data_IF_829805026952
#
_entry.id   IF_829805026952
#
_cell.length_a   1.000
_cell.length_b   1.000
_cell.length_c   1.000
_cell.angle_alpha   90.00
_cell.angle_beta   90.00
_cell.angle_gamma   90.00
#
_symmetry.space_group_name_H-M   'P 1'
#
loop_
_entity.id
_entity.type
_entity.pdbx_description
1 polymer ?
#
# COMPACT_ATOMS: atom_id res chain seq x y z
N UNK A 1 7.98 -33.44 -6.41
CA UNK A 1 7.59 -31.41 -6.75
C UNK A 1 7.06 -31.66 -7.38
N UNK A 2 5.33 -31.01 -7.20
CA UNK A 2 4.11 -30.71 -8.09
C UNK A 2 4.76 -30.32 -9.72
N UNK A 3 4.40 -30.55 -10.33
CA UNK A 3 4.77 -29.99 -11.57
C UNK A 3 4.49 -28.62 -12.20
N UNK A 4 5.26 -27.52 -12.33
CA UNK A 4 4.74 -26.21 -12.89
C UNK A 4 3.88 -25.91 -12.81
N UNK A 5 2.95 -25.84 -12.59
CA UNK A 5 1.20 -25.37 -13.29
C UNK A 5 1.41 -24.26 -14.38
N UNK A 6 1.36 -24.58 -15.84
CA UNK A 6 1.57 -23.77 -16.48
C UNK A 6 0.53 -22.66 -17.06
N UNK A 7 1.16 -21.27 -16.57
CA UNK A 7 -0.55 -20.60 -16.26
C UNK A 7 -1.29 -20.39 -17.50
N UNK A 8 -2.43 -20.74 -17.22
CA UNK A 8 -3.71 -20.57 -18.41
C UNK A 8 -3.69 -19.20 -18.79
N UNK A 9 -2.98 -18.30 -19.29
CA UNK A 9 -2.87 -16.85 -19.54
C UNK A 9 -4.33 -16.02 -19.89
N UNK A 10 -5.02 -16.52 -20.92
CA UNK A 10 -6.25 -17.04 -21.47
C UNK A 10 -7.41 -16.39 -19.96
N UNK A 11 -7.16 -17.33 -19.31
CA UNK A 11 -8.24 -17.76 -18.33
C UNK A 11 -7.80 -16.71 -17.21
N UNK A 12 -6.52 -16.37 -17.17
CA UNK A 12 -6.07 -15.03 -15.64
C UNK A 12 -6.99 -13.68 -16.53
N UNK A 13 -6.35 -13.47 -18.17
CA UNK A 13 -6.73 -12.54 -18.34
C UNK A 13 -8.64 -12.37 -18.44
N UNK A 14 -9.10 -13.24 -18.69
CA UNK A 14 -10.62 -13.23 -18.34
C UNK A 14 -11.31 -13.28 -17.24
N UNK A 15 -10.77 -13.24 -15.81
CA UNK A 15 -10.65 -13.25 -14.34
C UNK A 15 -10.66 -11.80 -14.22
N UNK A 16 -9.35 -11.56 -14.37
CA UNK A 16 -9.26 -9.94 -14.40
C UNK A 16 -9.70 -8.84 -14.88
N UNK A 17 -10.28 -8.92 -16.11
CA UNK A 17 -12.17 -8.71 -16.95
C UNK A 17 -12.92 -8.37 -16.13
N UNK A 18 -13.01 -9.69 -15.66
CA UNK A 18 -14.63 -9.68 -14.79
C UNK A 18 -14.12 -8.77 -13.08
N UNK A 19 -13.08 -8.84 -12.64
CA UNK A 19 -12.77 -8.62 -11.64
C UNK A 19 -11.98 -7.23 -11.61
N UNK A 20 -12.54 -6.11 -12.80
CA UNK A 20 -12.07 -5.01 -13.25
C UNK A 20 -11.28 -4.33 -12.11
N UNK A 21 -10.33 -3.46 -12.34
CA UNK A 21 -9.48 -2.45 -11.13
C UNK A 21 -9.07 -3.38 -10.41
N UNK A 22 -9.38 -4.51 -9.60
CA UNK A 22 -8.95 -5.44 -9.19
C UNK A 22 -7.80 -6.72 -9.23
N UNK A 23 -6.95 -6.51 -8.65
CA UNK A 23 -5.87 -7.55 -8.20
C UNK A 23 -5.89 -9.30 -8.75
N UNK A 24 -5.21 -9.86 -9.65
CA UNK A 24 -5.29 -11.15 -9.74
C UNK A 24 -4.44 -11.64 -9.94
N UNK A 25 -3.92 -12.95 -8.94
CA UNK A 25 -2.72 -13.56 -9.19
C UNK A 25 -2.26 -14.49 -10.47
N UNK A 26 -1.68 -14.45 -11.45
CA UNK A 26 -1.72 -14.52 -12.41
C UNK A 26 -0.56 -16.11 -12.99
N UNK A 27 0.41 -16.37 -12.14
CA UNK A 27 1.34 -16.76 -11.79
C UNK A 27 2.27 -16.99 -11.12
N UNK A 28 2.69 -18.01 -10.30
CA UNK A 28 4.25 -18.27 -9.75
C UNK A 28 4.79 -18.76 -10.47
N UNK A 29 6.11 -17.97 -10.55
CA UNK A 29 7.36 -18.08 -11.66
C UNK A 29 8.24 -19.05 -10.85
N UNK A 30 9.13 -19.66 -10.83
CA UNK A 30 10.04 -20.52 -10.12
C UNK A 30 11.19 -19.52 -9.75
N UNK A 31 11.54 -18.80 -11.00
CA UNK A 31 12.85 -17.32 -10.64
C UNK A 31 12.82 -15.97 -10.81
N UNK A 32 12.99 -15.50 -10.00
CA UNK A 32 12.77 -13.86 -9.88
C UNK A 32 12.92 -13.26 -11.28
N UNK A 33 13.70 -13.47 -12.32
CA UNK A 33 14.17 -12.97 -13.48
C UNK A 33 12.73 -13.24 -14.36
N UNK A 34 12.12 -14.80 -14.30
CA UNK A 34 11.23 -14.78 -15.23
C UNK A 34 9.81 -14.20 -14.71
N UNK A 35 9.59 -14.33 -13.32
CA UNK A 35 8.31 -13.12 -12.90
C UNK A 35 8.39 -11.86 -13.21
N UNK A 36 9.71 -11.34 -13.07
CA UNK A 36 9.82 -9.59 -13.38
C UNK A 36 9.39 -9.51 -15.08
N UNK A 37 10.04 -10.80 -16.24
CA UNK A 37 9.68 -10.56 -17.27
C UNK A 37 8.47 -10.49 -17.93
N UNK A 38 8.08 -11.45 -17.39
CA UNK A 38 6.16 -11.31 -17.67
C UNK A 38 5.61 -10.35 -17.11
N UNK A 39 5.85 -10.06 -15.53
CA UNK A 39 5.60 -8.60 -15.00
C UNK A 39 5.51 -7.12 -15.89
N UNK A 40 6.73 -7.32 -16.56
CA UNK A 40 7.01 -6.35 -17.80
C UNK A 40 6.60 -6.57 -19.16
N UNK A 41 5.66 -7.50 -19.16
CA UNK A 41 5.77 -8.07 -21.23
C UNK A 41 3.91 -7.67 -20.83
N UNK A 42 3.25 -8.40 -19.83
CA UNK A 42 1.62 -8.19 -19.52
C UNK A 42 1.13 -6.73 -19.82
N UNK A 43 1.50 -5.04 -19.52
CA UNK A 43 0.93 -4.27 -19.95
C UNK A 43 1.41 -3.85 -21.24
N UNK A 44 2.38 -4.60 -22.00
CA UNK A 44 2.79 -4.32 -23.43
C UNK A 44 2.04 -5.33 -24.15
N UNK A 45 0.86 -6.16 -24.18
CA UNK A 45 0.78 -7.46 -24.18
C UNK A 45 2.26 -7.99 -24.90
N UNK A 46 3.17 -7.72 -24.90
CA UNK A 46 4.35 -8.18 -25.98
C UNK A 46 4.38 -10.10 -25.97
N UNK A 47 4.39 -10.54 -26.89
CA UNK A 47 4.10 -12.07 -27.00
C UNK A 47 3.27 -12.74 -25.82
N UNK A 48 2.00 -11.87 -25.48
CA UNK A 48 1.49 -11.96 -24.86
C UNK A 48 -0.34 -11.85 -25.43
N UNK A 49 -0.89 -12.57 -26.19
CA UNK A 49 -2.11 -12.37 -26.94
C UNK A 49 -3.13 -12.36 -26.41
N UNK A 50 -3.48 -13.14 -25.09
CA UNK A 50 -4.04 -13.07 -23.94
C UNK A 50 -4.38 -11.63 -23.86
N UNK A 51 -3.57 -10.33 -23.50
CA UNK A 51 -3.48 -9.51 -22.70
C UNK A 51 -3.58 -8.36 -23.71
N UNK A 52 -4.32 -7.99 -24.69
CA UNK A 52 -4.42 -7.41 -25.97
C UNK A 52 -5.91 -6.62 -25.16
N UNK A 53 -5.68 -5.34 -25.64
CA UNK A 53 -4.86 -4.50 -26.37
C UNK A 53 -3.57 -4.02 -25.36
N UNK A 54 -2.47 -3.47 -25.97
CA UNK A 54 -1.71 -3.27 -25.13
C UNK A 54 -2.29 -2.08 -24.15
N UNK A 55 -1.58 -1.95 -22.55
CA UNK A 55 -1.93 -0.55 -21.60
C UNK A 55 -3.07 -1.01 -21.00
N UNK A 56 -3.70 -1.92 -21.52
CA UNK A 56 -5.34 -2.40 -20.88
C UNK A 56 -5.00 -3.14 -19.56
N UNK A 57 -3.99 -3.50 -19.47
CA UNK A 57 -3.87 -4.75 -18.27
C UNK A 57 -2.27 -3.75 -17.33
N UNK A 58 -2.16 -3.51 -16.20
CA UNK A 58 -1.13 -3.58 -15.10
C UNK A 58 -0.79 -4.70 -14.62
N UNK A 59 0.55 -4.60 -14.84
CA UNK A 59 1.12 -5.96 -13.61
C UNK A 59 2.11 -5.02 -12.69
N UNK A 60 2.62 -6.21 -11.29
CA UNK A 60 3.89 -6.25 -10.68
C UNK A 60 4.38 -7.68 -10.21
N UNK A 61 5.81 -7.56 -9.85
CA UNK A 61 6.01 -8.94 -9.43
C UNK A 61 5.73 -9.15 -8.08
N UNK A 62 6.17 -9.72 -7.58
CA UNK A 62 6.29 -9.91 -5.99
C UNK A 62 6.67 -11.20 -5.15
N UNK A 63 7.37 -11.33 -4.25
CA UNK A 63 8.49 -12.63 -3.50
C UNK A 63 7.25 -13.54 -3.15
N UNK A 64 7.12 -14.94 -3.21
CA UNK A 64 6.40 -15.87 -2.81
C UNK A 64 7.24 -16.57 -2.11
N UNK A 65 6.57 -17.67 -1.33
CA UNK A 65 7.48 -19.10 -1.08
C UNK A 65 7.68 -19.37 -1.96
N UNK A 66 7.03 -20.28 -2.44
CA UNK A 66 7.60 -20.60 -4.14
C UNK A 66 8.19 -20.15 -5.50
N UNK A 67 8.55 -18.85 -5.33
CA UNK A 67 9.04 -18.25 -6.09
C UNK A 67 8.84 -16.64 -6.50
N UNK A 68 8.01 -15.93 -7.48
CA UNK A 68 7.85 -14.91 -7.78
C UNK A 68 6.45 -14.90 -8.47
N UNK A 69 5.53 -14.63 -7.42
CA UNK A 69 4.07 -14.44 -8.15
C UNK A 69 3.76 -13.11 -9.17
N UNK A 70 3.22 -13.06 -9.64
CA UNK A 70 2.59 -11.78 -10.68
C UNK A 70 1.64 -11.66 -10.66
N UNK A 71 0.89 -10.45 -10.45
CA UNK A 71 -0.25 -9.99 -10.40
C UNK A 71 -0.70 -9.33 -11.26
N UNK A 72 -1.68 -8.99 -11.23
CA UNK A 72 -2.43 -8.70 -13.23
C UNK A 72 -3.55 -7.90 -12.71
N UNK A 73 -4.01 -6.66 -13.24
CA UNK A 73 -5.14 -6.37 -13.09
C UNK A 73 -5.60 -5.59 -14.47
N UNK A 74 -6.95 -5.68 -14.59
CA UNK A 74 -7.69 -4.83 -15.86
C UNK A 74 -8.23 -3.56 -15.44
N UNK A 75 -7.48 -2.65 -16.39
CA UNK A 75 -7.19 -1.61 -16.41
C UNK A 75 -8.17 -0.21 -17.77
N UNK A 76 -8.54 -0.94 -18.18
CA UNK A 76 -9.45 -0.23 -20.02
C UNK A 76 -10.57 0.36 -19.50
N UNK A 77 -10.45 1.59 -19.64
CA UNK A 77 -12.00 2.34 -19.62
C UNK A 77 -12.02 3.03 -18.02
N UNK A 78 -10.69 2.32 -17.12
CA UNK A 78 -11.33 3.00 -15.90
C UNK A 78 -10.54 3.94 -15.74
N UNK A 79 -10.65 5.10 -14.74
CA UNK A 79 -9.81 5.97 -14.30
C UNK A 79 -8.52 5.31 -13.87
N UNK A 80 -7.40 6.45 -13.49
CA UNK A 80 -6.05 5.76 -13.10
C UNK A 80 -6.41 5.19 -11.22
N UNK A 81 -6.06 3.76 -11.68
CA UNK A 81 -6.63 3.12 -10.70
C UNK A 81 -5.76 4.31 -9.42
N UNK A 82 -6.23 4.74 -8.10
CA UNK A 82 -5.51 4.79 -6.74
C UNK A 82 -4.50 3.82 -6.07
N UNK A 83 -3.19 4.27 -5.75
CA UNK A 83 -2.45 3.88 -4.88
C UNK A 83 -2.89 2.79 -4.39
N UNK A 84 -2.19 1.67 -4.30
CA UNK A 84 -2.27 0.69 -2.65
C UNK A 84 -1.85 1.81 -1.81
N UNK A 85 -2.71 1.28 -0.47
CA UNK A 85 -2.80 2.15 0.48
C UNK A 85 -1.63 2.18 1.06
N UNK A 86 -0.61 2.39 1.94
CA UNK A 86 0.60 2.00 2.37
C UNK A 86 0.28 1.38 3.86
N UNK A 87 -0.70 1.39 3.88
CA UNK A 87 -0.88 0.06 5.37
C UNK A 87 -2.82 -0.30 5.19
N UNK A 88 -2.88 -1.29 5.87
CA UNK A 88 -4.52 -1.89 6.11
C UNK A 88 -4.62 -2.07 7.38
N UNK A 89 -5.48 -1.85 7.94
CA UNK A 89 -6.18 -1.91 9.39
C UNK A 89 -7.36 -3.12 9.86
N UNK A 90 -7.24 -3.69 10.22
CA UNK A 90 -7.72 -5.09 10.73
C UNK A 90 -8.51 -4.85 12.28
N UNK A 91 -9.57 -5.56 12.74
CA UNK A 91 -10.02 -5.66 13.73
C UNK A 91 -9.72 -7.47 14.19
N UNK A 92 -8.71 -7.43 14.77
CA UNK A 92 -8.46 -8.84 15.20
C UNK A 92 -8.44 -9.76 16.80
N UNK A 93 -9.05 -10.83 16.82
CA UNK A 93 -8.80 -11.42 17.38
C UNK A 93 -7.54 -11.41 18.62
N UNK A 94 -7.01 -10.99 19.52
CA UNK A 94 -6.02 -10.88 20.93
C UNK A 94 -6.28 -12.22 21.52
N UNK A 95 -5.61 -13.15 21.67
CA UNK A 95 -5.82 -14.06 23.26
C UNK A 95 -5.13 -14.39 24.07
N UNK A 96 -4.22 -13.11 23.96
CA UNK A 96 -2.97 -13.09 24.70
C UNK A 96 -1.87 -14.28 24.10
N UNK A 97 -0.41 -13.92 24.58
CA UNK A 97 0.49 -14.93 24.41
C UNK A 97 1.40 -15.28 25.62
N UNK A 98 0.71 -15.30 26.43
CA UNK A 98 0.61 -15.91 28.37
C UNK A 98 0.55 -17.71 27.80
N UNK A 99 1.02 -18.59 28.76
CA UNK A 99 0.28 -20.15 28.61
C UNK A 99 -1.09 -19.88 29.43
N UNK A 100 -1.24 -18.91 30.18
CA UNK A 100 -2.57 -18.71 30.51
C UNK A 100 -3.49 -18.02 29.86
N UNK A 101 -4.54 -18.54 29.53
CA UNK A 101 -5.42 -17.81 28.59
C UNK A 101 -6.01 -16.46 29.83
N UNK A 102 -6.38 -15.61 29.07
CA UNK A 102 -6.76 -14.20 29.38
C UNK A 102 -7.82 -13.40 28.97
N UNK A 103 -8.83 -14.40 28.14
CA UNK A 103 -9.82 -13.46 27.50
C UNK A 103 -9.58 -13.60 26.29
N UNK A 104 -10.22 -12.71 25.50
CA UNK A 104 -10.89 -12.26 24.09
C UNK A 104 -10.78 -11.16 24.11
N UNK A 105 -9.41 -10.27 23.40
CA UNK A 105 -9.27 -8.85 23.60
C UNK A 105 -9.79 -8.74 21.79
N UNK A 106 -10.35 -7.78 21.78
CA UNK A 106 -10.37 -6.98 19.89
C UNK A 106 -10.06 -5.90 20.03
N UNK A 107 -8.47 -6.23 19.14
CA UNK A 107 -7.75 -4.72 19.02
C UNK A 107 -7.90 -4.30 16.90
N UNK A 108 -7.69 -2.88 17.11
CA UNK A 108 -7.08 -2.73 15.70
C UNK A 108 -6.18 -2.47 15.29
N UNK A 109 -4.81 -3.35 14.17
CA UNK A 109 -4.08 -3.34 14.18
C UNK A 109 -3.86 -2.63 12.70
N UNK A 110 -2.67 -1.99 12.86
CA UNK A 110 -2.33 -1.47 11.20
C UNK A 110 -0.84 -2.20 10.88
N UNK A 111 -1.17 -2.70 9.61
CA UNK A 111 -0.12 -3.84 8.92
C UNK A 111 0.09 -3.65 7.54
N UNK A 112 0.79 -4.41 7.03
CA UNK A 112 0.96 -4.70 5.22
C UNK A 112 -0.03 -4.79 4.79
N UNK A 113 -0.52 -4.02 3.57
CA UNK A 113 -1.77 -4.01 2.48
C UNK A 113 -1.49 -4.89 1.65
N UNK A 114 -0.25 -6.00 2.03
CA UNK A 114 0.24 -7.21 1.15
C UNK A 114 0.61 -8.81 2.24
N UNK A 115 -0.08 -9.47 1.69
CA UNK A 115 -0.15 -10.72 1.71
C UNK A 115 1.57 -11.27 2.29
N UNK A 116 1.80 -11.68 3.43
CA UNK A 116 3.13 -12.14 3.80
C UNK A 116 3.68 -13.17 3.18
N UNK A 117 2.61 -14.12 2.36
CA UNK A 117 3.24 -15.25 1.53
C UNK A 117 3.33 -15.18 0.18
N UNK A 118 2.94 -14.04 -0.37
CA UNK A 118 3.08 -13.88 -2.13
C UNK A 118 3.09 -11.99 -2.32
N UNK A 119 2.90 -11.57 -1.35
CA UNK A 119 2.96 -9.50 -1.69
C UNK A 119 1.76 -9.31 -2.58
N UNK A 120 1.12 -10.36 -2.63
CA UNK A 120 -0.28 -9.61 -3.26
C UNK A 120 -1.06 -8.68 -2.15
N UNK A 121 -2.07 -8.33 -2.88
CA UNK A 121 -3.00 -7.01 -2.12
C UNK A 121 -3.53 -8.28 -1.26
N UNK A 122 -3.65 -7.87 0.33
CA UNK A 122 -4.82 -8.28 1.33
C UNK A 122 -5.64 -8.47 0.97
N UNK A 123 -6.56 -9.65 1.67
CA UNK A 123 -8.21 -9.08 1.36
C UNK A 123 -9.01 -8.07 1.53
N UNK A 124 -9.53 -7.29 1.39
CA UNK A 124 -10.83 -6.57 2.08
C UNK A 124 -11.07 -7.04 3.51
N UNK A 125 -11.06 -6.36 4.44
CA UNK A 125 -11.81 -6.77 5.92
C UNK A 125 -13.28 -6.57 5.51
N UNK A 126 -13.79 -7.93 6.41
CA UNK A 126 -15.28 -8.24 6.09
C UNK A 126 -15.80 -8.51 7.89
N UNK A 127 -16.65 -8.25 8.29
CA UNK A 127 -17.01 -7.88 9.65
C UNK A 127 -17.41 -9.26 9.71
N UNK A 128 -17.31 -9.90 10.87
CA UNK A 128 -17.31 -11.42 11.26
C UNK A 128 -17.62 -11.47 12.83
N UNK A 129 -19.00 -11.81 13.33
CA UNK A 129 -19.74 -12.45 14.56
C UNK A 129 -19.32 -13.42 15.02
N UNK A 130 -18.38 -13.47 16.06
CA UNK A 130 -18.63 -15.30 17.08
C UNK A 130 -18.98 -15.02 18.27
N UNK A 131 -19.00 -16.04 18.99
CA UNK A 131 -19.35 -16.13 20.64
C UNK A 131 -18.34 -17.07 21.16
N UNK A 132 -17.39 -16.37 22.32
CA UNK A 132 -16.54 -16.59 22.87
C UNK A 132 -16.56 -16.02 24.35
N UNK A 133 -16.24 -17.68 25.44
CA UNK A 133 -16.29 -16.98 27.20
C UNK A 133 -17.63 -16.55 27.64
N UNK A 134 -19.07 -16.70 26.65
CA UNK A 134 -19.80 -16.26 26.60
C UNK A 134 -20.30 -15.31 26.38
N UNK A 135 -19.75 -14.38 25.76
CA UNK A 135 -19.82 -12.91 25.11
C UNK A 135 -19.85 -12.89 23.26
N UNK A 136 -20.24 -11.97 22.92
CA UNK A 136 -20.17 -11.65 21.34
C UNK A 136 -19.30 -10.99 21.63
N UNK A 137 -18.50 -11.12 20.03
CA UNK A 137 -17.10 -10.23 19.51
C UNK A 137 -17.66 -9.77 17.89
N UNK A 138 -17.04 -8.87 17.37
CA UNK A 138 -16.78 -8.57 15.87
C UNK A 138 -15.40 -8.32 15.65
N UNK A 139 -14.69 -9.11 15.30
CA UNK A 139 -13.98 -9.19 14.09
C UNK A 139 -13.82 -8.86 12.95
N UNK A 140 -12.91 -9.01 11.68
CA UNK A 140 -12.43 -8.75 10.60
C UNK A 140 -12.08 -10.35 10.07
N UNK A 141 -12.49 -10.75 9.34
CA UNK A 141 -12.12 -11.41 8.07
C UNK A 141 -11.79 -10.91 6.96
N UNK A 142 -10.92 -11.47 6.42
CA UNK A 142 -10.61 -11.66 4.85
C UNK A 142 -9.68 -12.93 4.23
N UNK A 143 -10.11 -12.76 2.52
CA UNK A 143 -9.61 -13.65 1.99
C UNK A 143 -8.79 -13.01 1.17
N UNK A 144 -7.62 -13.62 0.50
CA UNK A 144 -6.04 -13.10 0.00
C UNK A 144 -6.23 -13.74 -1.20
N UNK A 145 -6.43 -12.63 -2.39
CA UNK A 145 -6.47 -13.45 -3.82
C UNK A 145 -5.47 -14.75 -4.00
N UNK A 146 -4.46 -15.03 -3.28
CA UNK A 146 -3.49 -16.12 -3.14
C UNK A 146 -4.09 -17.44 -2.85
N UNK A 147 -5.41 -17.32 -2.07
CA UNK A 147 -5.76 -18.44 -1.25
C UNK A 147 -5.30 -18.55 -0.14
N UNK A 148 -4.13 -18.02 0.40
CA UNK A 148 -2.95 -18.25 1.81
C UNK A 148 -4.24 -17.41 2.86
N UNK A 149 -4.48 -18.49 4.13
CA UNK A 149 -4.97 -18.07 5.47
C UNK A 149 -4.56 -17.09 6.06
N UNK A 150 -4.28 -15.62 6.39
CA UNK A 150 -3.81 -14.96 6.95
C UNK A 150 -4.16 -15.23 8.66
N UNK A 151 -3.57 -15.75 9.38
CA UNK A 151 -3.46 -16.24 10.85
C UNK A 151 -3.70 -14.83 11.37
N UNK A 152 -4.89 -14.79 12.78
CA UNK A 152 -4.71 -13.59 13.77
C UNK A 152 -3.17 -13.50 14.32
N UNK A 153 -2.86 -14.64 14.50
CA UNK A 153 -1.71 -14.79 15.44
C UNK A 153 -0.51 -13.99 14.62
N UNK A 154 -0.47 -14.48 13.04
CA UNK A 154 0.63 -13.68 12.52
C UNK A 154 0.53 -12.20 12.46
N UNK A 155 -0.64 -11.79 12.09
CA UNK A 155 -1.65 -10.39 11.69
C UNK A 155 -0.66 -9.18 13.16
N UNK A 156 -0.80 -10.22 14.40
CA UNK A 156 -0.70 -9.22 15.84
C UNK A 156 0.93 -9.30 15.59
N UNK A 157 1.43 -9.99 14.84
CA UNK A 157 3.35 -10.26 15.32
C UNK A 157 3.42 -9.23 14.43
N UNK A 158 3.32 -9.15 13.07
CA UNK A 158 3.26 -8.43 12.44
C UNK A 158 3.08 -6.87 12.71
N UNK A 159 2.35 -6.36 13.55
CA UNK A 159 1.63 -5.37 13.99
C UNK A 159 2.41 -4.99 15.30
N UNK A 160 2.50 -5.67 16.31
CA UNK A 160 3.96 -5.91 17.17
C UNK A 160 5.24 -5.04 16.49
N UNK A 161 5.60 -6.22 15.91
CA UNK A 161 6.97 -5.63 15.28
C UNK A 161 6.92 -4.06 14.32
N UNK A 162 5.80 -4.05 13.44
CA UNK A 162 5.83 -2.66 13.21
C UNK A 162 6.11 -1.70 14.13
N UNK A 163 5.07 -1.77 15.18
CA UNK A 163 4.73 -0.68 16.36
C UNK A 163 6.17 -0.31 17.11
N UNK A 164 7.17 -1.57 17.20
CA UNK A 164 8.00 -1.36 18.30
C UNK A 164 8.94 -0.42 16.91
N UNK A 165 9.33 -1.23 16.00
CA UNK A 165 10.18 -0.56 15.01
C UNK A 165 10.17 1.04 15.02
N UNK A 166 8.61 1.71 14.90
CA UNK A 166 8.20 3.12 14.74
C UNK A 166 8.09 4.04 16.27
N UNK A 167 8.04 2.75 17.28
CA UNK A 167 7.95 3.61 18.52
C UNK A 167 9.67 3.70 19.04
N UNK A 168 10.56 2.94 18.61
CA UNK A 168 11.86 2.88 18.73
C UNK A 168 12.98 3.73 17.92
N UNK A 169 12.26 3.90 16.73
CA UNK A 169 12.43 4.99 16.25
C UNK A 169 12.15 6.29 16.78
N UNK A 170 10.42 6.87 17.02
CA UNK A 170 9.99 7.50 17.40
C UNK A 170 11.13 8.40 18.73
N UNK A 171 11.26 7.32 19.85
CA UNK A 171 12.06 7.62 20.77
C UNK A 171 13.59 8.35 20.74
N UNK A 172 14.36 7.92 19.80
CA UNK A 172 15.43 7.97 18.89
C UNK A 172 15.48 9.49 18.26
N UNK A 173 14.13 10.04 18.51
CA UNK A 173 13.81 11.68 17.88
C UNK A 173 14.68 12.58 19.00
N UNK A 174 16.31 12.87 19.12
CA UNK A 174 16.84 13.82 19.46
C UNK A 174 15.90 15.24 19.20
N UNK A 175 16.02 16.64 19.92
CA UNK A 175 15.88 18.08 19.68
C UNK A 175 16.16 18.36 18.47
N UNK A 176 16.43 17.65 17.59
CA UNK A 176 16.78 18.23 15.86
C UNK A 176 15.70 18.03 15.36
N UNK A 177 14.20 18.68 15.57
CA UNK A 177 12.93 18.41 14.98
C UNK A 177 13.71 19.13 12.80
N UNK A 178 13.07 18.18 11.95
CA UNK A 178 13.17 18.68 10.71
C UNK A 178 12.19 19.59 10.40
N UNK A 179 12.79 20.94 9.62
CA UNK A 179 12.19 22.02 9.53
C UNK A 179 11.57 21.46 8.06
N UNK A 180 10.48 20.70 8.08
CA UNK A 180 9.31 20.27 7.00
C UNK A 180 7.78 20.34 7.03
N UNK A 181 7.55 21.79 7.36
CA UNK A 181 6.60 22.27 7.87
C UNK A 181 5.24 21.44 8.58
N UNK A 182 3.87 20.67 7.46
CA UNK A 182 3.03 19.83 8.31
C UNK A 182 3.53 18.17 8.41
N UNK A 183 4.84 18.32 7.68
CA UNK A 183 5.59 17.29 7.61
C UNK A 183 6.77 16.90 8.43
N UNK A 184 7.16 17.81 9.21
CA UNK A 184 8.18 17.80 10.54
C UNK A 184 8.42 16.59 11.15
N UNK A 185 7.05 16.23 11.81
CA UNK A 185 7.50 14.76 12.19
C UNK A 185 7.90 13.66 11.65
N UNK A 186 6.79 13.58 10.33
CA UNK A 186 6.74 12.35 9.96
C UNK A 186 8.49 12.18 9.00
N UNK A 187 8.97 13.35 8.78
CA UNK A 187 10.62 13.59 8.43
C UNK A 187 11.69 13.34 9.05
N UNK A 188 11.23 13.41 10.27
CA UNK A 188 12.72 13.28 11.46
C UNK A 188 12.23 11.93 11.81
N UNK A 189 11.05 11.15 11.63
CA UNK A 189 10.88 9.71 11.84
C UNK A 189 11.50 8.97 11.12
N UNK A 190 11.87 9.37 9.76
CA UNK A 190 12.24 8.83 8.59
C UNK A 190 13.84 8.99 8.44
N UNK A 191 14.37 10.01 9.10
CA UNK A 191 15.71 10.22 9.09
C UNK A 191 16.47 8.96 10.45
N UNK A 192 15.29 9.11 11.50
CA UNK A 192 15.62 8.28 12.73
C UNK A 192 15.39 6.95 12.21
N UNK A 193 14.65 6.10 11.09
CA UNK A 193 14.63 5.08 10.01
C UNK A 193 15.78 4.63 9.92
N UNK A 194 16.38 5.41 8.69
CA UNK A 194 17.25 5.48 8.29
C UNK A 194 18.46 4.92 8.63
N UNK A 195 18.96 6.07 9.84
CA UNK A 195 20.22 5.48 10.82
C UNK A 195 20.22 4.30 10.99
N UNK A 196 18.85 3.62 11.80
CA UNK A 196 18.84 2.00 12.26
C UNK A 196 18.56 0.86 10.85
N UNK A 197 18.09 1.62 10.13
CA UNK A 197 18.01 0.56 9.04
C UNK A 197 18.36 1.08 8.00
N UNK A 198 19.93 0.08 7.24
CA UNK A 198 20.24 0.52 5.92
C UNK A 198 19.27 0.08 4.95
N UNK A 199 19.41 0.67 3.74
CA UNK A 199 18.37 0.35 2.49
C UNK A 199 16.68 0.09 2.75
N UNK A 200 16.83 1.25 3.74
CA UNK A 200 15.14 1.84 3.83
C UNK A 200 14.62 1.85 2.56
N UNK A 201 13.47 1.15 2.09
CA UNK A 201 12.89 1.33 0.96
C UNK A 201 11.65 2.30 0.99
N UNK A 202 11.26 3.00 -0.02
CA UNK A 202 9.99 4.04 0.30
C UNK A 202 9.00 3.28 0.68
N UNK A 203 8.62 2.39 0.11
CA UNK A 203 7.85 1.39 0.71
C UNK A 203 7.00 0.68 1.96
N UNK A 204 8.41 1.09 2.36
CA UNK A 204 8.68 0.57 4.30
C UNK A 204 8.35 1.38 4.54
N UNK A 205 9.18 2.69 4.56
CA UNK A 205 8.78 3.90 5.05
C UNK A 205 7.16 4.74 4.70
N UNK A 206 6.90 4.08 4.26
CA UNK A 206 5.30 5.11 3.82
C UNK A 206 4.43 3.77 5.27
N UNK A 207 4.66 2.52 4.87
CA UNK A 207 3.87 1.66 5.95
C UNK A 207 4.03 2.30 7.40
N UNK A 208 5.37 2.24 7.46
CA UNK A 208 6.08 2.35 9.09
C UNK A 208 5.80 4.17 9.56
N UNK A 209 5.51 5.03 8.49
CA UNK A 209 4.81 6.31 8.41
C UNK A 209 3.37 6.14 9.35
N UNK A 210 2.38 5.37 8.44
CA UNK A 210 1.39 5.03 8.49
C UNK A 210 0.90 4.38 9.84
N UNK A 211 2.32 3.56 10.23
CA UNK A 211 1.69 3.07 11.76
C UNK A 211 1.86 3.75 12.67
N UNK A 212 2.74 4.98 12.62
CA UNK A 212 3.29 5.64 13.71
C UNK A 212 2.04 7.08 13.56
N UNK A 213 0.69 6.76 12.73
CA UNK A 213 -0.12 7.84 12.76
C UNK A 213 -0.06 8.79 11.70
N UNK A 214 1.48 8.81 11.01
CA UNK A 214 1.70 10.07 9.83
C UNK A 214 0.90 9.54 8.57
N UNK A 215 -0.63 9.70 8.46
CA UNK A 215 -0.95 8.74 7.47
C UNK A 215 -0.74 9.81 6.45
N UNK A 216 -0.91 11.01 6.24
CA UNK A 216 -0.52 11.72 4.99
C UNK A 216 0.47 12.17 4.24
N UNK A 217 1.79 11.89 5.21
CA UNK A 217 3.00 11.38 4.54
C UNK A 217 2.97 10.36 3.73
N UNK A 218 2.65 9.09 5.07
CA UNK A 218 2.73 7.81 4.05
C UNK A 218 2.16 7.82 2.90
N UNK A 219 0.84 8.33 2.66
CA UNK A 219 -0.04 8.24 1.13
C UNK A 219 0.86 8.85 0.30
N UNK A 220 1.50 10.21 0.66
CA UNK A 220 1.87 11.35 -0.29
C UNK A 220 3.63 10.16 -0.99
N UNK A 221 3.94 9.93 0.18
CA UNK A 221 5.36 8.62 -0.02
C UNK A 221 5.08 7.41 -1.20
N UNK A 222 3.97 7.14 -1.02
CA UNK A 222 3.27 6.12 -1.69
C UNK A 222 2.71 6.77 -3.33
N UNK A 223 2.18 7.23 -3.18
CA UNK A 223 2.10 7.90 -4.59
C UNK A 223 3.18 8.56 -5.29
N UNK A 224 4.07 8.57 -4.75
CA UNK A 224 5.50 9.68 -5.62
C UNK A 224 5.81 8.75 -5.81
N UNK A 225 6.04 7.35 -5.00
CA UNK A 225 6.74 6.12 -5.39
C UNK A 225 6.33 5.51 -6.47
N UNK A 226 4.77 5.38 -6.84
CA UNK A 226 4.11 4.86 -7.78
C UNK A 226 4.45 5.59 -9.14
N UNK A 227 4.79 7.21 -9.22
CA UNK A 227 4.93 7.72 -10.26
C UNK A 227 6.02 8.14 -10.56
N UNK A 228 7.40 7.33 -9.58
CA UNK A 228 8.67 7.37 -10.38
C UNK A 228 9.17 6.22 -10.24
N UNK A 229 8.37 5.22 -10.95
CA UNK A 229 8.66 3.84 -11.26
C UNK A 229 8.73 2.87 -10.44
N UNK A 230 8.83 3.14 -8.99
CA UNK A 230 8.97 2.46 -7.83
C UNK A 230 10.00 2.56 -7.36
N UNK A 231 10.87 3.01 -7.67
CA UNK A 231 12.27 3.13 -7.61
C UNK A 231 12.61 4.20 -6.11
N UNK A 232 12.20 4.33 -5.01
CA UNK A 232 12.33 5.53 -4.21
C UNK A 232 12.87 4.88 -2.85
N UNK A 233 14.04 5.34 -2.34
CA UNK A 233 14.75 5.26 -0.94
C UNK A 233 13.86 5.85 0.14
N UNK A 234 14.48 5.53 1.11
CA UNK A 234 14.05 6.58 2.63
C UNK A 234 14.51 7.86 2.58
N UNK A 235 15.31 8.35 1.88
CA UNK A 235 16.13 9.24 1.46
C UNK A 235 15.28 10.18 0.82
N UNK A 236 15.18 9.69 -0.40
CA UNK A 236 14.42 10.02 -1.20
C UNK A 236 12.72 10.67 -0.94
N UNK A 237 11.89 9.67 -0.30
CA UNK A 237 10.69 9.82 0.83
C UNK A 237 10.96 11.32 1.33
N UNK A 238 12.24 11.59 2.27
CA UNK A 238 12.54 12.60 3.47
C UNK A 238 12.56 13.90 2.42
N UNK A 239 13.53 13.61 1.34
CA UNK A 239 13.59 14.73 0.25
C UNK A 239 12.14 15.30 0.14
N UNK A 240 11.45 14.46 -0.76
CA UNK A 240 10.16 14.70 -1.15
C UNK A 240 9.12 15.29 -0.64
N UNK A 241 8.96 14.83 0.79
CA UNK A 241 8.24 15.55 1.82
C UNK A 241 9.01 16.96 2.68
N UNK A 242 9.98 17.17 2.55
CA UNK A 242 10.52 19.00 2.25
C UNK A 242 9.99 19.12 1.47
N UNK A 243 10.34 18.89 0.25
CA UNK A 243 10.05 19.37 -0.70
C UNK A 243 8.70 19.72 -1.28
N UNK A 244 7.64 18.95 -1.14
CA UNK A 244 6.21 19.29 -0.77
C UNK A 244 6.15 19.76 -0.42
N UNK A 245 6.10 19.90 1.33
CA UNK A 245 6.48 20.87 2.20
C UNK A 245 6.36 22.40 1.96
N UNK A 246 7.77 22.54 1.79
CA UNK A 246 7.80 23.99 1.20
C UNK A 246 7.09 24.44 -0.13
N UNK A 247 6.93 23.51 -1.05
CA UNK A 247 6.19 23.56 -2.54
C UNK A 247 4.33 23.96 -1.75
N UNK A 248 3.97 23.98 -1.02
CA UNK A 248 2.64 23.92 0.07
C UNK A 248 3.32 25.23 0.59
N UNK A 249 3.96 25.61 1.27
CA UNK A 249 4.20 26.93 2.01
C UNK A 249 4.42 27.89 1.20
N UNK A 250 4.85 27.76 -0.25
CA UNK A 250 5.16 28.92 -0.94
C UNK A 250 3.88 29.15 -2.13
N UNK A 251 3.16 28.10 -2.17
CA UNK A 251 2.10 28.51 -3.33
C UNK A 251 0.79 29.20 -3.00
N UNK A 252 1.11 30.01 -3.81
CA UNK A 252 0.05 31.51 -3.57
C UNK A 252 -1.16 31.51 -5.11
N UNK A 253 -1.09 30.35 -5.71
CA UNK A 253 -1.15 29.69 -7.06
C UNK A 253 -3.00 29.10 -7.06
N UNK A 254 -2.98 28.57 -5.74
CA UNK A 254 -4.52 27.92 -5.21
C UNK A 254 -5.04 28.22 -3.83
N UNK A 255 -6.04 27.99 -3.89
CA UNK A 255 -7.15 28.10 -2.67
C UNK A 255 -7.09 26.41 -2.42
N UNK A 256 -6.47 26.41 -0.75
CA UNK A 256 -6.12 25.12 -0.23
C UNK A 256 -6.30 23.67 -1.36
N UNK A 257 -4.91 24.09 -2.29
CA UNK A 257 -4.91 23.14 -3.38
C UNK A 257 -6.07 22.57 -4.70
N UNK A 258 -6.86 23.64 -4.50
CA UNK A 258 -7.46 24.06 -6.31
C UNK A 258 -6.59 25.28 -6.80
N UNK A 259 -6.73 24.89 -8.24
CA UNK A 259 -6.80 26.14 -9.09
C UNK A 259 -8.54 26.32 -9.55
N UNK A 260 -8.79 27.40 -9.30
CA UNK A 260 -10.48 27.84 -10.02
C UNK A 260 -10.31 28.55 -10.83
N UNK A 261 -10.41 27.40 -12.39
CA UNK A 261 -10.97 28.19 -13.62
C UNK A 261 -11.95 28.21 -13.69
N UNK A 262 -12.39 29.77 -14.58
CA UNK A 262 -14.10 30.25 -15.15
C UNK A 262 -14.04 29.02 -16.64
N UNK A 263 -14.74 28.09 -16.97
CA UNK A 263 -15.02 27.75 -18.24
C UNK A 263 -15.48 28.01 -18.91
N UNK A 264 -15.98 28.15 -20.27
CA UNK A 264 -15.94 29.13 -21.11
C UNK A 264 -17.89 29.07 -21.17
N UNK A 265 -18.80 28.17 -20.54
CA UNK A 265 -19.62 28.50 -20.09
C UNK A 265 -20.38 29.00 -19.12
N UNK A 266 -19.38 29.29 -18.25
CA UNK A 266 -19.16 30.13 -17.00
C UNK A 266 -19.34 29.30 -15.66
N UNK A 267 -18.96 28.03 -16.21
CA UNK A 267 -19.06 27.23 -14.60
C UNK A 267 -17.37 27.39 -14.57
N UNK A 268 -17.47 27.39 -12.79
CA UNK A 268 -16.36 26.81 -12.01
C UNK A 268 -15.72 25.44 -12.20
N UNK A 269 -14.22 25.36 -12.71
CA UNK A 269 -13.79 23.76 -12.46
C UNK A 269 -12.47 24.57 -11.79
N UNK A 270 -12.38 23.14 -11.19
CA UNK A 270 -11.84 23.52 -9.57
C UNK A 270 -10.56 22.14 -10.41
N UNK A 271 -9.30 22.46 -10.43
CA UNK A 271 -8.25 21.69 -11.06
C UNK A 271 -7.43 21.34 -9.71
N UNK A 272 -6.58 20.31 -9.55
CA UNK A 272 -5.83 19.91 -8.32
C UNK A 272 -4.68 20.74 -8.51
N UNK A 273 -3.69 21.54 -7.70
CA UNK A 273 -2.58 22.19 -8.18
C UNK A 273 -1.68 21.31 -7.77
N UNK A 274 -0.58 21.96 -9.43
CA UNK A 274 0.27 20.35 -9.29
C UNK A 274 1.22 20.81 -8.55
N UNK A 275 1.57 21.77 -8.46
CA UNK A 275 2.52 22.73 -7.40
C UNK A 275 3.02 22.29 -6.10
N UNK A 276 1.52 22.30 -5.32
CA UNK A 276 1.00 22.08 -3.88
C UNK A 276 0.79 20.64 -3.67
N UNK A 277 0.06 20.41 -4.53
CA UNK A 277 -0.33 19.25 -4.54
C UNK A 277 -1.45 18.77 -3.10
N UNK A 278 -1.90 19.77 -2.51
CA UNK A 278 -2.99 19.62 -1.62
C UNK A 278 -4.12 18.84 -2.10
N UNK A 279 -4.58 17.70 -1.06
CA UNK A 279 -5.76 17.67 -1.38
C UNK A 279 -7.12 18.10 -0.57
N UNK A 280 -7.70 18.44 -1.53
CA UNK A 280 -9.70 19.06 -0.82
C UNK A 280 -10.26 18.12 -0.25
N UNK A 281 -10.04 18.66 0.78
CA UNK A 281 -11.37 18.16 1.96
C UNK A 281 -13.00 18.67 1.36
N UNK A 282 -13.40 18.26 0.81
CA UNK A 282 -14.93 18.73 0.62
C UNK A 282 -15.47 19.53 2.21
N UNK A 283 -15.44 20.37 2.08
CA UNK A 283 -16.07 21.04 3.47
C UNK A 283 -17.71 20.37 3.55
N UNK A 284 -17.84 19.67 4.46
CA UNK A 284 -19.16 19.30 4.66
C UNK A 284 -20.21 20.51 5.24
#
# INVERSE_FOLDING_TARGET
MPAPITPKHREVAQRAREARGGWVLAAVYPSADSGQSAARRIPRAERMPAYHPPGTYEAYDARHDDGTAVWVRYTAGLPKPAPRPPAATYRVCDRGTSRSYEGVRIVAVTVSPDCPRCGGPRGSAVPYRFHEDGEWYVVDKWKNGCGHTDMYDGVLTEARELAQIAAEAAFTLGEEAAEAGEFSQAVTLLRALERKQRFLTARRSALLLAVAGHNEAARRVEEERTSTSGRMSARDADQFLVGLAAARASCTDCDDGLINYRARDGEFVSLRCRRCRRDVVPHA
#
